data_IF_190629561032
#
_entry.id   IF_190629561032
#
_cell.length_a   1.000
_cell.length_b   1.000
_cell.length_c   1.000
_cell.angle_alpha   90.00
_cell.angle_beta   90.00
_cell.angle_gamma   90.00
#
_symmetry.space_group_name_H-M   'P 1'
#
loop_
_entity.id
_entity.type
_entity.pdbx_description
1 polymer ?
#
# COMPACT_ATOMS: atom_id res chain seq x y z
N UNK A 1 -39.29 15.24 20.70
CA UNK A 1 -37.90 14.73 19.73
C UNK A 1 -37.43 15.61 19.04
N UNK A 2 -36.06 15.54 19.50
CA UNK A 2 -34.87 16.33 18.67
C UNK A 2 -34.99 15.56 17.24
N UNK A 3 -35.07 16.33 15.86
CA UNK A 3 -35.04 16.17 14.69
C UNK A 3 -33.63 15.53 14.56
N UNK A 4 -32.90 14.07 14.17
CA UNK A 4 -32.05 13.95 13.66
C UNK A 4 -31.28 14.87 12.58
N UNK A 5 -30.46 15.72 12.52
CA UNK A 5 -30.36 16.18 11.45
C UNK A 5 -29.46 14.85 10.55
N UNK A 6 -29.68 14.93 9.37
CA UNK A 6 -29.52 14.21 8.51
C UNK A 6 -27.89 14.60 8.51
N UNK A 7 -26.98 13.37 9.10
CA UNK A 7 -25.66 13.62 8.57
C UNK A 7 -25.08 13.65 7.45
N UNK A 8 -24.11 14.73 7.59
CA UNK A 8 -23.47 14.99 6.00
C UNK A 8 -22.72 14.06 5.89
N UNK A 9 -23.03 13.16 4.67
CA UNK A 9 -22.33 12.46 4.29
C UNK A 9 -20.72 12.08 4.66
N UNK A 10 -20.54 11.31 4.93
CA UNK A 10 -18.91 11.20 5.52
C UNK A 10 -18.20 10.64 3.92
N UNK A 11 -17.44 11.48 3.09
CA UNK A 11 -17.08 11.94 2.26
C UNK A 11 -15.56 11.93 1.99
N UNK A 12 -14.83 10.39 1.95
CA UNK A 12 -13.66 10.66 1.86
C UNK A 12 -12.52 10.82 0.36
N UNK A 13 -12.19 11.85 0.99
CA UNK A 13 -11.47 12.31 0.24
C UNK A 13 -9.71 12.42 -0.77
N UNK A 14 -8.85 11.65 0.82
CA UNK A 14 -7.88 11.36 0.41
C UNK A 14 -7.91 9.93 1.01
N UNK A 15 -7.60 8.92 -0.66
CA UNK A 15 -8.31 7.44 -0.03
C UNK A 15 -7.05 6.91 0.05
N UNK A 16 -6.59 5.70 1.19
CA UNK A 16 -5.30 5.28 0.65
C UNK A 16 -5.25 3.79 0.50
N UNK A 17 -4.72 3.34 -0.36
CA UNK A 17 -4.77 1.61 -1.17
C UNK A 17 -3.66 1.41 -1.43
N UNK A 18 -3.28 0.50 -0.22
CA UNK A 18 -1.68 -0.79 -0.24
C UNK A 18 -2.42 -1.38 -1.40
N UNK A 19 -1.29 -1.42 -2.11
CA UNK A 19 -1.41 -2.94 -3.03
C UNK A 19 -0.26 -3.58 -3.60
N UNK A 20 -0.65 -5.25 -3.25
CA UNK A 20 0.31 -6.20 -3.61
C UNK A 20 0.37 -7.21 -4.63
N UNK A 21 -0.62 -6.67 -5.33
CA UNK A 21 -0.92 -6.94 -6.84
C UNK A 21 -2.23 -8.78 -7.05
N UNK A 22 -2.49 -9.02 -5.26
CA UNK A 22 -3.05 -9.75 -5.31
C UNK A 22 -5.12 -9.27 -5.77
N UNK A 23 -5.81 -10.48 -5.55
CA UNK A 23 -7.09 -9.91 -6.33
C UNK A 23 -8.02 -9.44 -5.50
N UNK A 24 -7.54 -9.29 -3.92
CA UNK A 24 -8.07 -8.72 -2.93
C UNK A 24 -7.72 -7.05 -3.06
N UNK A 25 -6.60 -6.99 -3.19
CA UNK A 25 -5.85 -5.37 -3.68
C UNK A 25 -6.50 -4.90 -4.70
N UNK A 26 -6.55 -5.72 -5.93
CA UNK A 26 -7.36 -5.33 -6.64
C UNK A 26 -9.08 -4.92 -6.54
N UNK A 27 -9.42 -5.57 -5.97
CA UNK A 27 -10.98 -5.28 -5.64
C UNK A 27 -10.77 -4.22 -4.22
N UNK A 28 -9.60 -4.10 -3.85
CA UNK A 28 -9.98 -2.40 -2.95
C UNK A 28 -9.16 -1.23 -3.43
N UNK A 29 -8.85 -1.41 -4.83
CA UNK A 29 -8.48 -0.48 -5.77
C UNK A 29 -9.77 -0.22 -6.53
N UNK A 30 -10.18 -1.29 -7.08
CA UNK A 30 -11.75 -0.49 -7.71
C UNK A 30 -13.02 -0.11 -6.49
N UNK A 31 -12.74 -0.76 -5.48
CA UNK A 31 -13.58 0.13 -4.36
C UNK A 31 -13.56 1.05 -4.00
N UNK A 32 -11.79 1.69 -3.85
CA UNK A 32 -11.85 2.91 -3.96
C UNK A 32 -12.16 3.80 -4.86
N UNK A 33 -12.17 3.75 -5.84
CA UNK A 33 -12.00 4.05 -7.51
C UNK A 33 -13.91 4.76 -7.67
N UNK A 34 -15.21 3.50 -7.07
CA UNK A 34 -16.16 3.75 -7.14
C UNK A 34 -16.38 4.38 -6.06
N UNK A 35 -15.83 4.33 -4.96
CA UNK A 35 -16.09 5.28 -3.51
C UNK A 35 -15.61 6.96 -3.63
N UNK A 36 -14.69 7.27 -4.71
CA UNK A 36 -14.52 8.53 -4.74
C UNK A 36 -15.09 8.99 -6.06
N UNK A 37 -15.97 8.15 -6.80
CA UNK A 37 -17.07 8.42 -7.82
C UNK A 37 -16.61 9.52 -8.28
N UNK A 38 -17.28 10.51 -8.77
CA UNK A 38 -17.02 11.85 -10.03
C UNK A 38 -16.60 12.88 -9.14
N UNK A 39 -16.37 12.85 -7.80
CA UNK A 39 -15.33 13.75 -6.96
C UNK A 39 -14.20 14.23 -7.95
N UNK A 40 -14.11 15.40 -8.47
CA UNK A 40 -12.74 16.14 -9.03
C UNK A 40 -11.63 16.37 -7.69
N UNK A 41 -11.85 16.28 -6.42
CA UNK A 41 -11.37 16.60 -5.40
C UNK A 41 -10.89 15.39 -4.31
N UNK A 42 -11.13 14.63 -4.91
CA UNK A 42 -11.02 13.07 -4.29
C UNK A 42 -9.76 12.60 -5.16
N UNK A 43 -8.63 12.11 -4.38
CA UNK A 43 -7.52 11.79 -4.29
C UNK A 43 -7.03 10.24 -4.05
N UNK A 44 -6.52 9.27 -5.04
CA UNK A 44 -6.61 7.86 -4.44
C UNK A 44 -4.99 7.80 -4.62
N UNK A 45 -4.59 7.36 -3.35
CA UNK A 45 -3.03 7.07 -3.43
C UNK A 45 -3.23 5.94 -3.01
N UNK A 46 -2.38 4.87 -4.23
CA UNK A 46 -1.87 3.93 -4.75
C UNK A 46 -0.19 3.61 -4.17
N UNK A 47 -0.29 2.64 -3.06
CA UNK A 47 1.25 2.42 -3.11
C UNK A 47 1.59 0.96 -2.60
N UNK A 48 3.06 0.81 -3.06
CA UNK A 48 3.64 -0.12 -2.76
C UNK A 48 4.99 -0.53 -1.99
N UNK A 49 4.71 -1.39 -1.15
CA UNK A 49 5.81 -1.49 0.06
C UNK A 49 6.73 -2.42 -0.48
N UNK A 50 8.17 -2.20 -0.13
CA UNK A 50 9.31 -2.71 -0.13
C UNK A 50 9.93 -2.96 1.04
N UNK A 51 9.88 -4.11 1.77
CA UNK A 51 10.14 -4.04 3.10
C UNK A 51 11.64 -3.79 3.22
N UNK A 52 12.10 -2.89 4.08
CA UNK A 52 14.13 -3.10 4.40
C UNK A 52 14.29 -3.90 5.26
N UNK A 53 13.77 -4.58 5.96
CA UNK A 53 13.97 -5.50 6.98
C UNK A 53 14.32 -6.97 6.16
N UNK A 54 14.58 -7.22 5.42
CA UNK A 54 14.79 -8.63 4.39
C UNK A 54 16.00 -9.13 5.30
N UNK A 55 16.95 -8.34 5.41
CA UNK A 55 18.09 -8.68 6.27
C UNK A 55 18.47 -7.64 7.35
N UNK A 56 18.56 -7.86 8.58
CA UNK A 56 18.62 -7.44 9.85
C UNK A 56 20.41 -7.02 9.55
N UNK A 57 20.34 -5.74 10.02
CA UNK A 57 22.07 -4.90 10.05
C UNK A 57 23.19 -6.03 10.18
N UNK A 58 22.73 -6.43 11.82
CA UNK A 58 23.49 -7.73 12.36
C UNK A 58 24.30 -8.52 11.25
N UNK A 59 23.65 -9.22 9.99
CA UNK A 59 24.06 -10.17 9.00
C UNK A 59 24.60 -9.23 8.08
N UNK A 60 25.09 -8.33 7.87
CA UNK A 60 25.64 -7.62 6.60
C UNK A 60 27.03 -6.93 7.21
N UNK A 61 27.19 -7.27 8.72
CA UNK A 61 28.43 -7.18 9.39
C UNK A 61 29.38 -8.77 9.15
N UNK A 62 30.45 -8.44 8.44
CA UNK A 62 32.21 -9.26 8.73
C UNK A 62 32.17 -10.57 8.39
N UNK A 63 31.20 -11.07 8.13
CA UNK A 63 30.57 -12.42 8.16
C UNK A 63 29.78 -12.94 7.20
N UNK A 64 30.26 -13.13 5.92
CA UNK A 64 29.09 -13.70 5.07
C UNK A 64 28.20 -14.42 5.45
N UNK A 65 27.19 -14.34 5.06
CA UNK A 65 25.73 -15.08 5.11
C UNK A 65 25.85 -15.98 3.94
N UNK A 66 25.97 -15.43 2.74
CA UNK A 66 26.44 -16.21 1.42
C UNK A 66 27.64 -16.30 1.06
N UNK A 67 28.49 -16.80 1.53
CA UNK A 67 29.92 -17.30 1.00
C UNK A 67 31.00 -16.20 1.92
N UNK A 68 31.87 -16.34 1.30
CA UNK A 68 33.05 -15.43 2.27
C UNK A 68 33.60 -14.01 1.42
N UNK A 69 32.42 -13.31 0.81
CA UNK A 69 32.68 -12.08 0.33
C UNK A 69 31.13 -11.17 1.44
N UNK A 70 31.79 -10.70 2.36
CA UNK A 70 30.87 -9.58 3.17
C UNK A 70 29.86 -8.69 2.59
N UNK A 71 28.85 -8.69 2.51
CA UNK A 71 27.73 -7.72 1.90
C UNK A 71 28.70 -6.42 2.42
N UNK A 72 28.66 -5.46 1.86
CA UNK A 72 29.28 -4.25 2.21
C UNK A 72 27.61 -3.46 2.26
N UNK A 73 27.59 -2.01 2.98
CA UNK A 73 26.49 -1.12 3.35
C UNK A 73 26.11 -0.81 1.91
N UNK A 74 27.03 -0.69 0.91
CA UNK A 74 26.64 -0.03 -0.35
C UNK A 74 25.98 -0.98 -1.10
N UNK A 75 26.54 -2.01 -1.42
CA UNK A 75 25.80 -3.24 -2.12
C UNK A 75 24.76 -3.55 -1.49
N UNK A 76 24.20 -3.69 -0.08
CA UNK A 76 22.86 -3.57 0.37
C UNK A 76 21.79 -2.30 0.24
N UNK A 77 22.20 -1.29 0.13
CA UNK A 77 21.88 -0.17 -0.66
C UNK A 77 21.17 -0.15 -1.95
N UNK A 78 22.25 -0.60 -2.62
CA UNK A 78 22.16 -0.98 -3.98
C UNK A 78 20.95 -2.01 -4.43
N UNK A 79 21.14 -3.09 -3.75
CA UNK A 79 19.97 -4.03 -3.67
C UNK A 79 18.35 -3.51 -3.29
N UNK A 80 18.50 -2.80 -2.57
CA UNK A 80 16.73 -1.89 -1.70
C UNK A 80 16.69 -1.34 -2.78
N UNK A 81 17.50 -0.40 -3.55
CA UNK A 81 17.19 0.64 -4.69
C UNK A 81 16.69 0.13 -6.28
N UNK A 82 17.33 -1.43 -6.87
CA UNK A 82 16.88 -2.17 -7.23
C UNK A 82 15.28 -2.89 -6.87
N UNK A 83 15.53 -3.16 -5.67
CA UNK A 83 14.30 -3.65 -5.86
C UNK A 83 13.04 -2.80 -5.86
N UNK A 84 13.03 -1.85 -5.23
CA UNK A 84 12.37 -0.21 -5.45
C UNK A 84 11.64 0.12 -6.75
N UNK A 85 12.85 0.02 -7.42
CA UNK A 85 13.05 0.22 -8.81
C UNK A 85 12.18 -1.01 -9.78
N UNK A 86 11.83 -1.86 -9.39
CA UNK A 86 11.42 -3.61 -10.03
C UNK A 86 10.13 -3.29 -9.45
N UNK A 87 10.01 -3.52 -8.09
CA UNK A 87 8.64 -2.97 -7.98
C UNK A 87 7.62 -1.98 -8.12
N UNK A 88 8.07 -0.74 -8.67
CA UNK A 88 7.76 0.64 -9.54
C UNK A 88 6.94 -0.11 -10.33
N UNK A 89 8.22 -0.78 -11.16
CA UNK A 89 7.96 -0.95 -12.86
C UNK A 89 6.62 -2.18 -12.45
N UNK A 90 6.64 -2.90 -12.04
CA UNK A 90 5.79 -4.04 -11.93
C UNK A 90 4.65 -3.37 -11.20
N UNK A 91 4.28 -1.97 -10.55
CA UNK A 91 3.15 -1.64 -9.81
C UNK A 91 2.41 -0.87 -11.26
N UNK A 92 3.21 0.05 -12.26
CA UNK A 92 3.15 1.08 -13.40
C UNK A 92 2.58 -0.52 -14.21
N UNK A 93 2.92 -1.35 -14.71
CA UNK A 93 2.35 -2.25 -15.27
C UNK A 93 1.22 -2.86 -15.06
N UNK A 94 0.88 -3.66 -13.52
CA UNK A 94 -0.44 -3.95 -12.89
C UNK A 94 -1.53 -3.08 -13.21
N UNK A 95 -1.20 -1.92 -13.08
CA UNK A 95 -2.21 -1.07 -12.90
C UNK A 95 -2.57 -0.91 -14.68
N UNK A 96 -1.50 -0.16 -15.12
CA UNK A 96 -1.76 -0.23 -16.79
C UNK A 96 -3.07 -1.47 -17.05
N UNK A 97 -2.76 -2.99 -16.97
CA UNK A 97 -3.15 -3.40 -17.27
C UNK A 97 -4.82 -3.51 -16.91
N UNK A 98 -4.57 -3.04 -15.01
CA UNK A 98 -5.87 -3.35 -14.64
C UNK A 98 -6.94 -2.12 -14.91
N UNK A 99 -6.58 -0.72 -15.42
CA UNK A 99 -7.27 0.19 -15.44
C UNK A 99 -7.62 0.75 -17.02
N UNK A 100 -6.90 -0.60 -17.59
CA UNK A 100 -7.28 -0.49 -19.10
C UNK A 100 -7.58 1.10 -19.53
N UNK A 101 -9.06 1.34 -20.52
CA UNK A 101 -9.38 2.80 -21.31
C UNK A 101 -9.86 3.80 -20.07
N UNK A 102 -9.75 3.16 -18.83
CA UNK A 102 -10.54 4.09 -18.19
C UNK A 102 -9.31 5.33 -17.39
N UNK A 103 -8.17 4.55 -17.93
CA UNK A 103 -6.85 5.01 -16.83
C UNK A 103 -6.43 6.30 -17.04
N UNK A 104 -6.91 7.28 -18.89
CA UNK A 104 -6.94 8.38 -18.68
C UNK A 104 -7.44 9.44 -17.96
N UNK A 105 -8.57 9.21 -17.50
CA UNK A 105 -9.85 9.39 -16.91
C UNK A 105 -9.52 8.97 -15.31
N UNK A 106 -9.00 8.57 -14.62
CA UNK A 106 -8.92 8.56 -13.53
C UNK A 106 -7.40 8.64 -12.86
N UNK A 107 -6.41 8.66 -13.91
CA UNK A 107 -4.82 8.96 -13.57
C UNK A 107 -4.56 10.23 -13.08
N UNK A 108 -5.77 11.10 -13.56
CA UNK A 108 -5.76 12.44 -13.07
C UNK A 108 -5.65 12.56 -11.42
N UNK A 109 -5.81 11.82 -10.45
CA UNK A 109 -6.58 11.80 -9.09
C UNK A 109 -5.86 10.60 -9.04
N UNK A 110 -5.19 9.63 -9.43
CA UNK A 110 -3.98 9.00 -8.64
C UNK A 110 -2.68 9.23 -8.29
N UNK A 111 -2.37 8.78 -7.04
CA UNK A 111 -1.19 9.41 -6.68
C UNK A 111 -0.79 7.93 -6.09
N UNK A 112 0.81 7.50 -7.30
CA UNK A 112 1.30 6.16 -7.02
C UNK A 112 2.73 6.29 -6.79
N UNK A 113 2.85 5.42 -5.43
CA UNK A 113 4.65 5.63 -5.19
C UNK A 113 4.68 4.04 -4.74
N UNK A 114 5.96 3.54 -5.32
CA UNK A 114 7.21 2.76 -4.29
C UNK A 114 7.57 3.22 -3.12
N UNK A 115 7.65 2.57 -2.01
CA UNK A 115 8.28 3.06 -0.75
C UNK A 115 8.88 1.79 -0.19
N UNK A 116 10.00 2.31 0.56
CA UNK A 116 10.50 1.07 1.24
C UNK A 116 10.79 1.61 2.58
N UNK A 117 9.83 0.66 3.79
CA UNK A 117 10.29 0.74 4.93
C UNK A 117 10.40 -0.58 5.65
N UNK A 118 10.66 -0.34 6.92
CA UNK A 118 10.91 -1.43 8.00
C UNK A 118 10.04 -2.65 7.52
N UNK A 119 9.03 -2.10 7.45
CA UNK A 119 7.70 -3.41 7.41
C UNK A 119 6.71 -2.28 6.81
N UNK A 120 6.01 -3.76 6.01
CA UNK A 120 4.55 -3.13 4.85
C UNK A 120 3.50 -2.33 6.12
N UNK A 121 3.39 -2.72 7.04
CA UNK A 121 2.28 -2.45 8.15
C UNK A 121 3.06 -0.39 8.68
N UNK A 122 3.96 -0.32 9.04
CA UNK A 122 4.77 0.95 9.04
C UNK A 122 4.96 1.23 8.00
N UNK A 123 5.21 1.20 6.85
CA UNK A 123 5.14 1.87 5.43
C UNK A 123 3.53 2.53 5.39
N UNK A 124 2.49 1.62 5.39
CA UNK A 124 1.41 1.92 4.93
C UNK A 124 1.17 3.03 6.44
N UNK A 125 1.14 2.89 7.66
CA UNK A 125 0.96 3.47 8.44
C UNK A 125 1.41 5.15 8.60
N UNK A 126 2.56 5.22 7.97
CA UNK A 126 3.68 6.42 8.26
C UNK A 126 2.89 7.03 7.11
N UNK A 127 2.73 6.13 5.72
CA UNK A 127 2.24 6.73 4.75
C UNK A 127 0.72 7.49 4.79
N UNK A 128 -0.22 6.89 5.57
CA UNK A 128 -1.23 6.91 5.78
C UNK A 128 -1.20 8.74 6.57
N UNK A 129 -0.24 8.96 7.64
CA UNK A 129 -0.20 10.29 8.66
C UNK A 129 0.77 11.18 7.55
N UNK A 130 1.81 10.83 7.01
CA UNK A 130 2.34 12.20 5.83
C UNK A 130 1.87 12.66 5.37
N UNK A 131 0.34 12.11 4.44
CA UNK A 131 -0.25 12.23 3.22
C UNK A 131 -1.52 12.92 4.05
N UNK A 132 -2.03 13.07 5.30
CA UNK A 132 -3.34 13.16 5.76
C UNK A 132 -4.22 12.30 4.88
N UNK A 133 -4.03 10.81 4.84
CA UNK A 133 -5.14 9.62 4.31
C UNK A 133 -6.18 9.88 5.33
N UNK A 134 -7.69 9.69 4.95
CA UNK A 134 -8.64 9.94 5.38
C UNK A 134 -9.24 8.38 5.87
N UNK A 135 -9.42 7.67 5.12
CA UNK A 135 -9.62 5.95 4.67
C UNK A 135 -8.24 5.65 4.37
N UNK A 136 -8.28 4.25 4.73
CA UNK A 136 -6.70 3.14 3.90
C UNK A 136 -8.61 1.80 3.36
N UNK A 137 -7.91 1.87 2.26
CA UNK A 137 -8.81 0.51 2.21
C UNK A 137 -7.53 -0.50 1.17
N UNK A 138 -7.93 -1.69 1.87
CA UNK A 138 -6.94 -2.49 1.65
C UNK A 138 -7.15 -3.98 1.33
N UNK A 139 -6.75 -5.05 0.74
CA UNK A 139 -7.17 -6.30 0.53
C UNK A 139 -7.15 -6.76 1.90
N UNK A 140 -8.27 -7.80 2.46
CA UNK A 140 -8.21 -8.58 3.56
C UNK A 140 -7.12 -9.40 3.81
N UNK A 141 -6.33 -9.98 2.84
CA UNK A 141 -5.25 -10.90 2.60
C UNK A 141 -4.23 -10.24 1.28
N UNK A 142 -3.34 -10.99 1.41
CA UNK A 142 -2.21 -10.88 0.32
C UNK A 142 -1.62 -11.75 -0.26
N UNK A 143 -0.77 -11.85 -0.96
CA UNK A 143 -0.49 -13.01 -1.67
C UNK A 143 -0.15 -14.28 -0.85
N UNK A 144 0.42 -13.95 0.24
CA UNK A 144 0.70 -15.40 0.57
C UNK A 144 -0.10 -15.61 1.84
N UNK A 145 -1.76 -16.06 2.05
CA UNK A 145 -2.34 -15.75 3.18
C UNK A 145 -3.58 -17.25 3.14
N UNK A 146 -3.44 -17.81 3.77
CA UNK A 146 -4.02 -19.04 4.08
C UNK A 146 -5.88 -18.71 3.91
N UNK A 147 -6.26 -19.76 3.60
CA UNK A 147 -8.29 -19.38 3.29
C UNK A 147 -8.79 -19.35 4.89
N UNK A 148 -9.25 -17.68 4.80
CA UNK A 148 -10.46 -18.01 6.01
C UNK A 148 -9.76 -16.74 7.27
N UNK A 149 -8.39 -16.81 6.70
CA UNK A 149 -8.04 -15.96 8.13
C UNK A 149 -7.33 -14.63 7.16
N UNK A 150 -7.25 -13.42 8.33
CA UNK A 150 -7.02 -12.21 8.01
C UNK A 150 -5.63 -11.93 7.97
N UNK A 151 -5.22 -11.42 6.77
CA UNK A 151 -3.94 -11.41 6.48
C UNK A 151 -2.88 -10.75 7.22
N UNK A 152 -1.49 -10.75 7.78
CA UNK A 152 -0.52 -9.84 8.87
C UNK A 152 -0.51 -8.54 8.72
N UNK A 153 -0.26 -8.57 7.51
CA UNK A 153 -0.21 -6.43 7.08
C UNK A 153 -1.52 -6.41 7.58
N UNK A 154 -2.65 -6.85 6.84
CA UNK A 154 -3.85 -6.18 7.30
C UNK A 154 -4.40 -6.33 8.75
N UNK A 155 -4.15 -7.14 9.07
CA UNK A 155 -4.09 -6.91 11.16
C UNK A 155 -3.37 -5.98 11.80
N UNK A 156 -2.23 -5.69 10.92
CA UNK A 156 -0.88 -4.94 11.43
C UNK A 156 -1.30 -3.98 11.44
N UNK A 157 -2.06 -3.15 10.20
CA UNK A 157 -2.77 -1.80 10.01
C UNK A 157 -3.94 -1.55 10.51
N UNK A 158 -5.18 -2.55 10.45
CA UNK A 158 -6.19 -2.38 11.58
C UNK A 158 -5.81 -2.18 13.00
N UNK A 159 -5.19 -2.73 13.51
CA UNK A 159 -4.43 -2.72 14.46
C UNK A 159 -3.93 -1.39 15.38
N UNK A 160 -3.04 -0.36 14.10
CA UNK A 160 -2.11 0.29 14.27
C UNK A 160 -2.69 1.64 13.75
N UNK A 161 -3.51 1.74 13.14
CA UNK A 161 -4.19 2.74 12.14
C UNK A 161 -5.21 3.84 13.26
N UNK A 162 -4.95 5.00 13.36
CA UNK A 162 -5.59 5.99 13.74
C UNK A 162 -7.03 6.57 12.95
N UNK A 163 -6.86 5.93 11.54
CA UNK A 163 -8.21 6.52 10.59
C UNK A 163 -8.96 4.82 10.54
N UNK A 164 -9.61 5.50 9.74
CA UNK A 164 -10.59 3.87 9.15
C UNK A 164 -9.75 3.62 8.10
N UNK A 165 -10.28 1.86 8.87
CA UNK A 165 -9.67 0.70 8.00
C UNK A 165 -10.83 0.04 7.05
N UNK A 166 -11.05 -0.17 5.85
CA UNK A 166 -12.04 -1.08 5.06
C UNK A 166 -10.84 -2.14 4.68
N UNK A 167 -11.67 -3.68 5.00
CA UNK A 167 -10.87 -4.63 4.67
C UNK A 167 -11.63 -5.59 3.32
N UNK A 168 -11.26 -5.47 2.37
CA UNK A 168 -11.67 -5.84 0.98
C UNK A 168 -11.51 -7.54 0.93
N UNK A 169 -12.52 -8.12 0.50
CA UNK A 169 -12.69 -9.43 0.41
C UNK A 169 -12.68 -10.08 -1.09
#
# INVERSE_FOLDING_TARGET
MPRREKGVPMQFKNILVPFDESEHAQAALHLAIDLAGDDPDAVINIITIVSSDIMPPSMISSTGVLGETPIDYGSYETLLTSMAERADRELHDSLAGLLGKDMDTIMARLAIETRLAPSPVDGISSYAADHRCDLIIMGRRGLGALRGMLGSVSYGVLRSSDIPVLTVK
#
